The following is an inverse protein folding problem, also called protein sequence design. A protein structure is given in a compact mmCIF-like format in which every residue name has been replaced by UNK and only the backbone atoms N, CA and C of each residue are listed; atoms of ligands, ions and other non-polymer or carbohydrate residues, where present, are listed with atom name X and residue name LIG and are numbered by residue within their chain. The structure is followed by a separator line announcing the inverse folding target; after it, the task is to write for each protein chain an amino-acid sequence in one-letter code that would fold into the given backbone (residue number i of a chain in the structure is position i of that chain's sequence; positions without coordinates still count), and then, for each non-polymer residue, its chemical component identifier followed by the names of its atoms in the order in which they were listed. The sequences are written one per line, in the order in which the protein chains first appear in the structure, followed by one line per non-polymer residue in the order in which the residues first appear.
data_IF_929608643731
#
_entry.id   IF_929608643731
#
_cell.length_a   1.000
_cell.length_b   1.000
_cell.length_c   1.000
_cell.angle_alpha   90.00
_cell.angle_beta   90.00
_cell.angle_gamma   90.00
#
_symmetry.space_group_name_H-M   'P 1'
#
loop_
_entity.id
_entity.type
_entity.pdbx_description
1 polymer ?
#
# COMPACT_ATOMS: atom_id res chain seq x y z
N UNK A 1 -16.56 -25.23 44.38
CA UNK A 1 -15.93 -25.05 43.13
C UNK A 1 -16.74 -24.98 42.01
N UNK A 2 -16.44 -23.73 41.46
CA UNK A 2 -17.71 -23.45 40.01
C UNK A 2 -17.32 -24.38 38.85
N UNK A 3 -18.26 -25.15 38.85
CA UNK A 3 -18.17 -25.99 37.58
C UNK A 3 -18.25 -25.15 36.61
N UNK A 4 -16.79 -25.35 35.43
CA UNK A 4 -17.27 -24.98 34.46
C UNK A 4 -18.32 -25.52 33.64
N UNK A 5 -18.88 -24.77 32.40
CA UNK A 5 -19.71 -25.66 31.75
C UNK A 5 -19.81 -26.25 30.73
N UNK A 6 -20.44 -27.53 30.52
CA UNK A 6 -19.74 -28.60 29.78
C UNK A 6 -20.31 -28.03 28.55
N UNK A 7 -18.36 -28.52 27.63
CA UNK A 7 -18.52 -27.67 26.17
C UNK A 7 -19.95 -28.13 25.27
N UNK A 8 -20.40 -29.46 25.24
CA UNK A 8 -21.54 -29.41 24.78
C UNK A 8 -22.54 -28.64 25.35
N UNK A 9 -23.07 -27.90 26.23
CA UNK A 9 -23.77 -27.33 27.08
C UNK A 9 -24.08 -25.94 26.36
N UNK A 10 -22.39 -25.48 26.09
CA UNK A 10 -22.57 -24.21 25.46
C UNK A 10 -22.52 -24.08 24.30
N UNK A 11 -22.34 -25.30 23.12
CA UNK A 11 -22.89 -25.21 21.85
C UNK A 11 -24.47 -25.58 21.67
N UNK A 12 -25.17 -25.52 22.33
CA UNK A 12 -26.70 -25.81 22.73
C UNK A 12 -27.16 -24.19 22.86
N UNK A 13 -26.22 -23.55 23.02
CA UNK A 13 -26.70 -22.28 23.13
C UNK A 13 -27.04 -21.06 21.88
N UNK A 14 -26.25 -21.70 21.10
CA UNK A 14 -25.84 -21.70 19.60
C UNK A 14 -27.33 -21.61 18.87
N UNK A 15 -27.68 -22.86 18.96
CA UNK A 15 -29.02 -23.92 18.71
C UNK A 15 -29.86 -22.86 18.17
N UNK A 16 -30.13 -21.97 19.67
CA UNK A 16 -31.70 -20.84 20.11
C UNK A 16 -31.66 -19.71 19.05
N UNK A 17 -30.49 -19.55 18.75
CA UNK A 17 -30.89 -17.96 17.35
C UNK A 17 -31.73 -17.95 16.34
N UNK A 18 -32.76 -17.17 16.48
CA UNK A 18 -33.33 -17.61 14.97
C UNK A 18 -32.69 -16.87 13.46
N UNK A 19 -33.17 -17.85 13.09
CA UNK A 19 -32.24 -17.66 11.29
C UNK A 19 -33.21 -16.78 10.95
N UNK A 20 -32.34 -15.61 10.58
CA UNK A 20 -33.69 -14.47 9.39
C UNK A 20 -32.85 -14.62 7.90
N UNK A 21 -34.46 -14.98 7.35
CA UNK A 21 -34.10 -14.78 6.38
C UNK A 21 -34.49 -13.60 5.54
N UNK A 22 -33.88 -12.80 5.30
CA UNK A 22 -34.63 -11.58 4.91
C UNK A 22 -34.24 -11.44 3.14
N UNK A 23 -35.37 -11.57 2.31
CA UNK A 23 -35.11 -11.90 1.32
C UNK A 23 -36.31 -10.50 0.68
N UNK A 24 -35.23 -9.27 -0.13
CA UNK A 24 -35.24 -8.28 -0.71
C UNK A 24 -35.36 -8.36 -2.11
N UNK A 25 -36.58 -7.93 -2.64
CA UNK A 25 -36.62 -8.31 -4.24
C UNK A 25 -35.35 -7.65 -5.12
N UNK A 26 -34.68 -6.89 -4.80
CA UNK A 26 -34.01 -6.25 -5.57
C UNK A 26 -32.46 -6.14 -5.06
N UNK A 27 -32.13 -6.72 -4.26
CA UNK A 27 -30.72 -7.52 -4.08
C UNK A 27 -30.76 -8.96 -2.90
N UNK A 28 -30.60 -10.19 -3.25
CA UNK A 28 -30.78 -11.31 -2.56
C UNK A 28 -29.56 -11.20 -1.70
N UNK A 29 -29.80 -10.92 -0.28
CA UNK A 29 -28.71 -10.91 0.69
C UNK A 29 -28.52 -12.31 0.89
N UNK A 30 -27.85 -12.86 0.51
CA UNK A 30 -27.11 -14.29 0.88
C UNK A 30 -26.01 -14.44 2.07
N UNK A 31 -25.99 -15.21 2.97
CA UNK A 31 -25.12 -15.53 3.95
C UNK A 31 -23.86 -14.92 4.10
N UNK A 32 -23.19 -14.86 2.61
CA UNK A 32 -21.82 -14.50 2.28
C UNK A 32 -22.25 -13.03 2.70
N UNK A 33 -23.17 -12.00 1.82
CA UNK A 33 -23.13 -10.79 1.92
C UNK A 33 -23.24 -10.03 3.48
N UNK A 34 -24.12 -11.05 4.44
CA UNK A 34 -24.42 -10.87 6.13
C UNK A 34 -23.38 -11.29 6.51
N UNK A 35 -22.30 -11.86 6.38
CA UNK A 35 -21.11 -12.20 6.60
C UNK A 35 -20.23 -11.48 6.38
N UNK A 36 -20.05 -10.93 5.33
CA UNK A 36 -18.88 -10.34 5.25
C UNK A 36 -19.87 -8.36 5.69
N UNK A 37 -20.60 -7.91 5.49
CA UNK A 37 -21.17 -6.97 6.47
C UNK A 37 -20.83 -7.06 7.78
N UNK A 38 -20.99 -8.35 8.87
CA UNK A 38 -20.69 -8.53 9.95
C UNK A 38 -19.16 -8.18 10.45
N UNK A 39 -18.65 -8.96 9.50
CA UNK A 39 -17.21 -8.88 9.51
C UNK A 39 -16.57 -7.49 9.79
N UNK A 40 -16.95 -6.74 8.66
CA UNK A 40 -16.33 -5.46 8.03
C UNK A 40 -17.06 -4.63 9.49
N UNK A 41 -18.54 -4.44 9.91
CA UNK A 41 -18.73 -4.68 11.19
C UNK A 41 -17.96 -4.44 12.83
N UNK A 42 -17.38 -5.83 12.85
CA UNK A 42 -16.75 -6.48 13.59
C UNK A 42 -15.52 -6.28 14.03
N UNK A 43 -14.98 -5.70 12.65
CA UNK A 43 -13.53 -5.00 12.35
C UNK A 43 -13.69 -3.23 12.79
N UNK A 44 -14.86 -2.45 12.48
CA UNK A 44 -15.02 -1.36 12.77
C UNK A 44 -15.52 -1.27 14.37
N UNK A 45 -15.77 -2.05 14.82
CA UNK A 45 -16.32 -1.80 16.51
C UNK A 45 -15.45 -2.55 17.30
N UNK A 46 -15.02 -3.42 17.44
CA UNK A 46 -13.52 -3.79 17.48
C UNK A 46 -12.31 -2.46 17.61
N UNK A 47 -12.49 -1.28 16.94
CA UNK A 47 -11.83 0.53 16.95
C UNK A 47 -12.42 1.39 17.83
N UNK A 48 -13.64 1.23 18.30
CA UNK A 48 -13.97 2.07 19.89
C UNK A 48 -13.68 1.92 20.83
N UNK A 49 -12.90 2.90 21.49
CA UNK A 49 -12.21 2.76 22.63
C UNK A 49 -12.60 1.78 24.01
N UNK A 50 -11.80 1.00 24.37
CA UNK A 50 -11.67 0.67 26.17
C UNK A 50 -12.75 0.13 26.66
N UNK A 51 -13.85 -0.14 25.84
CA UNK A 51 -15.06 -0.67 26.70
C UNK A 51 -15.34 -1.34 26.61
N UNK A 52 -15.43 -2.17 27.49
CA UNK A 52 -16.03 -3.67 27.52
C UNK A 52 -17.35 -4.10 26.73
N UNK A 53 -18.10 -3.17 26.15
CA UNK A 53 -19.41 -3.46 24.84
C UNK A 53 -18.74 -3.73 23.92
N UNK A 54 -17.53 -3.24 23.37
CA UNK A 54 -17.18 -3.63 21.93
C UNK A 54 -16.79 -4.88 21.91
N UNK A 55 -16.06 -5.51 22.45
CA UNK A 55 -15.25 -6.43 23.09
C UNK A 55 -16.91 -7.79 23.25
N UNK A 56 -17.70 -7.49 24.11
CA UNK A 56 -19.21 -8.14 24.22
C UNK A 56 -19.60 -8.16 23.03
N UNK A 57 -19.36 -7.26 22.38
CA UNK A 57 -20.18 -6.84 20.86
C UNK A 57 -19.20 -7.91 19.98
N UNK A 58 -18.29 -7.77 19.96
CA UNK A 58 -17.79 -8.66 18.89
C UNK A 58 -17.72 -10.20 19.55
N UNK A 59 -18.03 -10.42 20.09
CA UNK A 59 -18.09 -12.07 20.98
C UNK A 59 -19.40 -12.54 20.16
N UNK A 60 -20.28 -11.63 20.67
CA UNK A 60 -21.91 -11.70 19.88
C UNK A 60 -22.01 -11.67 18.26
N UNK A 61 -21.30 -10.48 17.87
CA UNK A 61 -20.98 -11.27 15.92
C UNK A 61 -20.48 -12.49 16.11
N UNK A 62 -19.38 -12.86 16.69
CA UNK A 62 -18.75 -14.15 16.49
C UNK A 62 -19.83 -14.98 16.67
N UNK A 63 -20.85 -15.32 17.81
CA UNK A 63 -21.76 -16.12 18.21
C UNK A 63 -22.50 -16.17 17.21
N UNK A 64 -23.31 -14.81 16.55
CA UNK A 64 -24.36 -15.17 15.22
C UNK A 64 -23.42 -15.46 14.13
N UNK A 65 -21.95 -15.40 13.50
CA UNK A 65 -22.12 -16.20 12.39
C UNK A 65 -21.58 -17.68 12.65
N UNK A 66 -21.11 -18.29 13.85
CA UNK A 66 -20.57 -19.21 14.46
C UNK A 66 -22.43 -20.16 14.44
N UNK A 67 -23.22 -19.42 14.74
CA UNK A 67 -24.16 -19.90 14.59
C UNK A 67 -25.41 -20.10 13.51
N UNK A 68 -24.43 -19.08 12.04
CA UNK A 68 -25.36 -19.02 10.84
C UNK A 68 -24.47 -20.18 10.03
N UNK A 69 -23.31 -20.78 10.44
CA UNK A 69 -22.69 -21.39 9.75
C UNK A 69 -22.13 -22.55 10.27
N UNK A 70 -23.93 -22.94 11.12
CA UNK A 70 -23.29 -24.21 12.42
C UNK A 70 -22.76 -25.16 11.45
N UNK A 71 -23.53 -25.65 10.84
CA UNK A 71 -23.64 -26.82 9.88
C UNK A 71 -22.43 -27.15 9.50
N UNK A 72 -21.71 -26.09 8.85
CA UNK A 72 -19.95 -26.45 8.13
C UNK A 72 -18.99 -26.12 9.35
N UNK A 73 -18.96 -25.37 10.87
CA UNK A 73 -18.09 -24.79 11.05
C UNK A 73 -17.69 -25.87 12.70
N UNK A 74 -19.25 -26.32 13.39
CA UNK A 74 -19.52 -27.30 14.01
C UNK A 74 -20.00 -28.68 14.22
N UNK A 75 -19.53 -29.00 12.61
CA UNK A 75 -20.33 -30.19 12.34
C UNK A 75 -19.67 -31.70 13.01
N UNK A 76 -18.58 -31.25 13.40
CA UNK A 76 -17.55 -32.41 14.09
C UNK A 76 -16.89 -31.49 15.24
N UNK A 77 -16.27 -32.61 16.03
CA UNK A 77 -15.64 -32.45 17.46
C UNK A 77 -14.35 -31.54 17.08
N UNK A 78 -13.74 -32.39 15.99
CA UNK A 78 -12.29 -31.42 15.70
C UNK A 78 -12.35 -30.57 14.59
N UNK A 79 -13.74 -30.40 14.15
CA UNK A 79 -14.09 -28.91 13.56
C UNK A 79 -14.14 -27.75 14.38
N UNK A 80 -15.44 -28.20 15.53
CA UNK A 80 -15.38 -27.17 16.30
C UNK A 80 -14.55 -26.62 17.16
N UNK A 81 -13.28 -27.60 17.62
CA UNK A 81 -11.42 -27.54 18.01
C UNK A 81 -11.13 -26.35 17.27
N UNK A 82 -10.70 -26.99 15.89
CA UNK A 82 -10.53 -25.95 14.76
C UNK A 82 -10.67 -24.76 14.87
N UNK A 83 -12.06 -24.77 14.60
CA UNK A 83 -12.99 -23.52 14.45
C UNK A 83 -12.60 -22.40 15.68
N UNK A 84 -12.95 -22.81 16.99
CA UNK A 84 -12.94 -21.76 18.50
C UNK A 84 -11.24 -21.56 18.42
N UNK A 85 -10.04 -22.53 18.13
CA UNK A 85 -8.73 -22.06 17.88
C UNK A 85 -8.47 -21.23 16.98
N UNK A 86 -8.85 -21.24 15.98
CA UNK A 86 -8.92 -20.24 14.78
C UNK A 86 -9.07 -19.08 15.06
N UNK A 87 -10.88 -18.79 15.53
CA UNK A 87 -10.70 -17.71 15.72
C UNK A 87 -10.29 -16.85 17.54
N UNK A 88 -9.95 -17.81 18.18
CA UNK A 88 -8.81 -17.30 19.15
C UNK A 88 -7.91 -16.41 18.23
N UNK A 89 -6.96 -17.33 17.55
CA UNK A 89 -5.57 -16.56 17.14
C UNK A 89 -5.85 -15.47 16.43
N UNK A 90 -7.29 -15.71 15.23
CA UNK A 90 -7.40 -14.61 14.23
C UNK A 90 -8.09 -13.21 14.83
N UNK A 91 -9.01 -13.42 16.22
CA UNK A 91 -8.92 -12.61 17.09
C UNK A 91 -7.46 -11.76 17.80
N UNK A 92 -7.15 -12.42 18.37
CA UNK A 92 -6.26 -11.84 19.21
C UNK A 92 -4.78 -11.20 17.84
N UNK A 93 -4.58 -11.71 16.60
CA UNK A 93 -3.77 -10.91 15.83
C UNK A 93 -4.63 -10.25 15.38
N UNK A 94 -5.72 -9.68 15.16
CA UNK A 94 -6.37 -9.05 14.40
C UNK A 94 -6.62 -7.58 15.59
N UNK A 95 -6.94 -7.95 16.48
CA UNK A 95 -7.23 -7.14 17.55
C UNK A 95 -5.79 -6.28 18.07
N UNK A 96 -4.78 -7.09 18.39
CA UNK A 96 -3.72 -6.87 18.43
C UNK A 96 -3.27 -5.76 17.07
N UNK A 97 -3.21 -5.95 16.11
CA UNK A 97 -2.93 -5.40 14.92
C UNK A 97 -3.61 -3.74 14.74
N UNK A 98 -5.08 -3.96 15.02
CA UNK A 98 -5.90 -3.10 14.99
C UNK A 98 -5.53 -2.12 15.95
N UNK A 99 -5.00 -2.58 17.02
CA UNK A 99 -4.83 -1.60 18.60
C UNK A 99 -3.73 -1.17 18.32
N UNK A 100 -2.58 -1.87 17.35
CA UNK A 100 -1.26 -1.20 17.20
C UNK A 100 -1.55 0.03 16.56
N UNK A 101 -2.04 -0.16 15.22
CA UNK A 101 -2.22 0.42 14.23
C UNK A 101 -2.94 1.58 14.25
N UNK A 102 -4.16 1.72 14.95
CA UNK A 102 -5.26 2.57 15.30
C UNK A 102 -4.68 3.46 16.26
N UNK A 103 -4.55 2.93 17.63
CA UNK A 103 -4.67 3.46 18.76
C UNK A 103 -3.03 3.52 19.47
N UNK A 104 -2.05 2.71 19.45
CA UNK A 104 -1.08 3.04 20.23
C UNK A 104 0.02 3.85 19.51
N UNK A 105 0.02 3.83 18.18
CA UNK A 105 0.93 4.11 16.81
C UNK A 105 0.59 5.44 16.90
N UNK A 106 1.28 6.03 17.02
CA UNK A 106 1.73 7.55 16.67
C UNK A 106 1.98 7.79 15.48
N UNK A 107 1.08 7.68 14.20
CA UNK A 107 1.58 7.96 12.72
C UNK A 107 1.91 8.72 12.70
N UNK A 108 2.04 10.32 13.35
CA UNK A 108 2.67 11.59 12.74
C UNK A 108 3.97 11.55 13.06
N UNK A 109 4.30 10.20 13.51
CA UNK A 109 5.69 9.99 13.65
C UNK A 109 6.46 9.61 12.12
N UNK A 110 5.65 8.94 11.75
CA UNK A 110 5.61 8.43 9.96
C UNK A 110 5.47 9.60 9.53
N UNK A 111 4.87 10.50 9.50
CA UNK A 111 4.58 11.87 9.38
C UNK A 111 5.58 12.54 8.39
N UNK A 112 5.70 12.79 10.39
CA UNK A 112 6.89 13.48 10.24
C UNK A 112 8.41 13.06 9.79
N UNK A 113 8.45 11.67 9.57
CA UNK A 113 9.99 10.95 8.88
C UNK A 113 9.52 10.56 7.50
N UNK A 114 8.43 10.97 6.80
CA UNK A 114 7.94 10.46 5.40
C UNK A 114 9.24 10.75 4.17
N UNK A 115 9.95 11.86 4.17
CA UNK A 115 11.19 12.42 3.70
C UNK A 115 12.23 11.39 3.68
N UNK A 116 12.60 11.00 5.22
CA UNK A 116 13.85 9.71 5.52
C UNK A 116 13.06 8.32 4.78
N UNK A 117 11.76 8.05 5.22
CA UNK A 117 11.34 6.99 4.74
C UNK A 117 11.45 6.57 2.97
N UNK A 118 10.74 7.87 2.12
CA UNK A 118 10.80 7.79 0.80
C UNK A 118 12.39 7.92 0.50
N UNK A 119 13.46 8.68 0.46
CA UNK A 119 14.78 8.96 0.18
C UNK A 119 15.89 8.57 1.04
N UNK A 120 15.76 8.35 2.40
CA UNK A 120 16.82 7.92 2.68
C UNK A 120 17.58 8.85 3.77
N UNK A 121 17.66 8.40 4.94
CA UNK A 121 18.70 9.64 5.98
C UNK A 121 19.75 10.35 5.74
N UNK A 122 20.31 9.68 4.81
CA UNK A 122 21.48 11.25 3.96
C UNK A 122 21.19 12.34 2.71
N UNK A 123 19.72 11.89 2.36
CA UNK A 123 19.45 12.88 1.64
C UNK A 123 18.55 13.87 2.40
N UNK A 124 18.71 13.66 3.90
CA UNK A 124 17.26 14.72 4.79
C UNK A 124 18.25 15.83 5.67
N UNK A 125 19.05 14.84 6.43
CA UNK A 125 20.30 15.67 7.18
C UNK A 125 21.11 16.64 6.70
N UNK A 126 21.06 17.68 7.59
CA UNK A 126 22.09 19.25 7.15
C UNK A 126 23.07 19.13 6.50
N UNK A 127 23.87 17.55 6.77
CA UNK A 127 25.22 17.57 5.82
C UNK A 127 25.61 17.13 4.48
N UNK A 128 24.29 16.44 4.26
CA UNK A 128 24.01 15.84 2.67
C UNK A 128 22.88 15.59 2.25
N UNK A 129 22.10 16.78 2.87
CA UNK A 129 20.33 16.77 1.97
C UNK A 129 20.64 18.12 0.70
N UNK A 130 21.47 18.71 0.41
CA UNK A 130 22.05 19.34 -0.47
C UNK A 130 22.16 18.83 -2.06
N UNK A 131 22.43 17.32 -1.58
CA UNK A 131 22.88 16.23 -2.43
C UNK A 131 21.22 15.19 -2.92
N UNK A 132 20.00 16.19 -2.17
CA UNK A 132 19.08 15.39 -2.88
C UNK A 132 18.61 15.48 -4.59
N UNK A 133 19.41 16.76 -5.41
CA UNK A 133 18.49 16.87 -6.89
C UNK A 133 19.53 15.57 -7.53
N UNK A 134 20.42 15.01 -7.11
CA UNK A 134 20.82 13.53 -7.30
C UNK A 134 19.61 12.42 -7.93
N UNK A 135 18.43 12.73 -7.03
CA UNK A 135 17.09 11.55 -7.02
C UNK A 135 16.75 11.93 -8.46
N UNK A 136 16.27 13.35 -9.26
CA UNK A 136 15.73 14.22 -9.83
C UNK A 136 15.46 12.85 -11.39
N UNK A 137 17.29 13.57 -12.01
CA UNK A 137 17.75 13.01 -13.13
C UNK A 137 17.04 11.22 -13.28
N UNK A 138 17.34 10.41 -12.38
CA UNK A 138 17.03 9.00 -12.41
C UNK A 138 15.50 8.83 -12.71
N UNK A 139 14.60 9.66 -11.44
CA UNK A 139 13.47 9.91 -11.69
C UNK A 139 12.68 10.08 -12.94
N UNK A 140 13.08 10.90 -13.79
CA UNK A 140 13.00 11.82 -15.22
C UNK A 140 13.71 10.26 -16.07
N UNK A 141 14.43 9.47 -15.61
CA UNK A 141 15.05 8.28 -16.63
C UNK A 141 13.40 7.52 -16.78
N UNK A 142 13.40 6.66 -15.15
CA UNK A 142 12.49 5.90 -14.68
C UNK A 142 11.43 6.13 -15.39
N UNK A 143 10.45 7.30 -15.15
CA UNK A 143 9.13 7.73 -15.81
C UNK A 143 9.47 7.67 -17.15
N UNK A 144 10.59 8.31 -17.89
CA UNK A 144 10.52 8.25 -19.58
C UNK A 144 10.32 6.39 -19.71
N UNK A 145 10.75 6.23 -19.16
CA UNK A 145 11.13 3.93 -19.26
C UNK A 145 10.05 3.67 -19.03
N UNK A 146 9.22 3.75 -17.97
CA UNK A 146 7.83 3.38 -17.88
C UNK A 146 6.97 3.90 -18.45
N UNK A 147 6.81 4.88 -18.66
CA UNK A 147 5.81 5.57 -20.00
C UNK A 147 5.68 4.88 -21.46
N UNK A 148 7.25 4.90 -21.51
CA UNK A 148 7.44 4.37 -22.66
C UNK A 148 7.07 2.58 -22.76
N UNK A 149 7.33 1.86 -21.78
CA UNK A 149 7.01 0.49 -21.65
C UNK A 149 5.53 0.01 -21.69
N UNK A 150 4.57 1.09 -21.24
CA UNK A 150 3.31 0.84 -20.60
C UNK A 150 3.23 0.76 -21.88
N UNK A 151 3.13 1.82 -22.91
CA UNK A 151 2.90 2.04 -24.40
C UNK A 151 2.93 1.40 -25.13
N UNK A 152 4.05 0.42 -25.17
CA UNK A 152 4.12 -0.87 -26.03
C UNK A 152 2.70 -2.30 -25.73
N UNK A 153 2.21 -1.99 -24.65
CA UNK A 153 1.48 -2.92 -24.11
C UNK A 153 0.20 -2.92 -24.72
N UNK A 154 -0.43 -2.09 -25.58
CA UNK A 154 -1.39 -1.63 -27.03
C UNK A 154 -2.66 -2.35 -25.88
N UNK A 155 -2.58 -1.35 -24.54
CA UNK A 155 -3.79 -1.05 -23.61
C UNK A 155 -4.43 0.42 -23.76
N UNK A 156 -5.60 0.10 -23.59
CA UNK A 156 -6.14 1.46 -24.38
C UNK A 156 -5.80 2.57 -23.26
N UNK A 157 -5.91 3.85 -23.94
CA UNK A 157 -5.37 5.06 -23.64
C UNK A 157 -5.84 5.76 -22.01
N UNK A 158 -7.19 5.49 -22.03
CA UNK A 158 -7.80 5.74 -20.98
C UNK A 158 -7.54 5.21 -19.54
N UNK A 159 -7.44 4.04 -20.05
CA UNK A 159 -6.99 3.01 -19.25
C UNK A 159 -5.84 3.52 -18.10
N UNK A 160 -4.15 3.74 -18.81
CA UNK A 160 -3.30 4.38 -18.28
C UNK A 160 -4.03 5.59 -17.69
N UNK A 161 -4.05 6.67 -18.51
CA UNK A 161 -4.22 7.68 -18.09
C UNK A 161 -5.39 8.17 -16.27
N UNK A 162 -6.02 7.57 -16.49
CA UNK A 162 -6.91 7.30 -15.17
C UNK A 162 -5.94 6.85 -14.00
N UNK A 163 -4.96 5.65 -14.21
CA UNK A 163 -4.55 5.03 -12.37
C UNK A 163 -3.59 5.97 -13.01
N UNK A 164 -2.69 6.71 -13.86
CA UNK A 164 -1.46 7.26 -13.95
C UNK A 164 -2.04 8.79 -13.10
N UNK A 165 -3.17 9.07 -13.75
CA UNK A 165 -3.90 10.56 -13.17
C UNK A 165 -4.14 10.29 -11.37
N UNK A 166 -4.44 8.87 -11.04
CA UNK A 166 -4.75 9.15 -9.62
C UNK A 166 -3.15 8.54 -8.64
N UNK A 167 -2.24 8.04 -9.36
CA UNK A 167 -0.98 7.99 -8.94
C UNK A 167 -0.39 8.79 -9.24
N UNK A 168 -0.23 10.17 -10.37
CA UNK A 168 0.21 11.43 -9.94
C UNK A 168 -0.73 12.27 -8.75
N UNK A 169 -1.57 12.42 -8.47
CA UNK A 169 -2.98 12.82 -7.63
C UNK A 169 -1.72 12.43 -6.13
N UNK A 170 -2.05 11.26 -5.87
CA UNK A 170 -1.32 10.75 -4.41
C UNK A 170 0.03 11.45 -4.63
N UNK A 171 1.10 11.35 -5.55
CA UNK A 171 2.80 11.62 -5.49
C UNK A 171 2.22 13.50 -4.56
N UNK A 172 1.32 14.08 -5.58
CA UNK A 172 1.31 15.69 -5.05
C UNK A 172 0.57 15.60 -3.44
N UNK A 173 -0.69 15.29 -3.26
CA UNK A 173 -0.86 14.60 -2.35
C UNK A 173 0.15 14.49 -1.06
N UNK A 174 0.90 13.56 -1.24
CA UNK A 174 2.46 13.75 -0.36
C UNK A 174 3.26 14.37 -0.57
N UNK A 175 3.22 14.85 -1.44
CA UNK A 175 4.58 15.74 -1.08
C UNK A 175 3.90 17.33 -0.58
N UNK A 176 2.57 17.29 -1.14
CA UNK A 176 2.20 19.02 -0.35
C UNK A 176 1.81 18.93 0.92
N UNK A 177 1.11 17.06 1.60
CA UNK A 177 0.97 17.42 2.86
C UNK A 177 1.95 18.33 4.13
N UNK A 178 1.66 19.18 4.58
CA UNK A 178 2.02 19.75 5.72
C UNK A 178 1.24 19.23 7.16
N UNK A 179 1.79 19.19 7.89
CA UNK A 179 1.81 19.05 9.62
C UNK A 179 2.03 19.78 10.12
N UNK A 180 2.21 20.82 11.31
CA UNK A 180 2.90 21.67 12.39
C UNK A 180 2.82 20.71 13.64
N UNK A 181 3.91 20.85 14.16
CA UNK A 181 4.40 20.17 15.58
C UNK A 181 4.91 21.01 16.21
N UNK A 182 4.83 20.84 17.43
CA UNK A 182 5.85 21.25 18.61
C UNK A 182 6.92 20.50 19.19
N UNK A 183 8.23 21.11 18.43
CA UNK A 183 9.43 20.39 18.84
C UNK A 183 10.36 20.57 20.09
N UNK A 184 10.10 19.30 21.18
CA UNK A 184 10.75 19.55 22.42
C UNK A 184 12.26 20.16 22.24
N UNK A 185 12.66 19.14 21.05
CA UNK A 185 14.22 19.60 20.70
C UNK A 185 14.78 21.23 20.66
N UNK A 186 13.94 22.09 19.60
CA UNK A 186 14.21 23.21 19.16
C UNK A 186 13.03 24.44 20.07
N UNK A 187 12.27 23.80 21.07
CA UNK A 187 10.88 24.41 21.42
C UNK A 187 10.42 25.50 20.94
N UNK A 188 10.20 25.07 19.81
CA UNK A 188 9.38 25.72 18.58
C UNK A 188 8.80 25.03 18.05
N UNK A 189 7.41 25.68 17.30
CA UNK A 189 6.23 24.87 16.13
C UNK A 189 7.18 24.45 15.07
N UNK A 190 7.52 23.66 14.65
CA UNK A 190 8.31 23.19 13.30
C UNK A 190 7.32 22.58 12.01
N UNK A 191 7.17 22.80 10.94
CA UNK A 191 6.19 22.30 10.03
C UNK A 191 7.52 20.96 9.47
N UNK A 192 6.66 20.09 8.92
CA UNK A 192 7.00 18.79 8.80
C UNK A 192 7.38 18.72 7.62
N UNK A 193 7.32 19.65 6.55
CA UNK A 193 7.89 20.16 4.99
C UNK A 193 9.46 20.51 5.39
N UNK A 194 9.70 21.14 5.52
CA UNK A 194 11.20 21.55 5.63
C UNK A 194 12.09 21.38 4.25
N UNK A 195 12.01 21.46 3.33
CA UNK A 195 12.12 21.29 1.61
C UNK A 195 11.54 22.32 1.37
N UNK A 196 11.92 22.89 0.20
CA UNK A 196 11.35 23.73 -0.78
C UNK A 196 10.34 23.12 -1.96
N UNK A 197 8.56 23.39 -1.64
CA UNK A 197 7.41 22.51 -1.90
C UNK A 197 7.08 22.85 -3.53
N UNK A 198 7.50 24.29 -3.74
CA UNK A 198 7.34 25.01 -5.30
C UNK A 198 8.32 24.46 -6.45
N UNK A 199 9.40 24.65 -6.18
CA UNK A 199 10.57 23.65 -6.89
C UNK A 199 10.71 22.35 -7.00
N UNK A 200 10.17 21.57 -6.08
CA UNK A 200 9.85 20.16 -5.67
C UNK A 200 8.48 19.83 -6.46
N UNK A 201 7.73 20.30 -6.46
CA UNK A 201 6.21 20.16 -7.31
C UNK A 201 6.57 20.51 -8.73
N UNK A 202 7.36 20.93 -9.21
CA UNK A 202 7.82 21.41 -10.49
C UNK A 202 8.61 20.13 -11.43
N UNK A 203 9.58 19.84 -10.34
CA UNK A 203 10.49 18.46 -10.66
C UNK A 203 9.74 17.43 -10.72
N UNK A 204 8.44 17.32 -9.86
CA UNK A 204 7.84 16.35 -9.65
C UNK A 204 7.00 16.10 -10.81
N UNK A 205 6.32 17.34 -11.36
CA UNK A 205 5.39 17.44 -12.28
C UNK A 205 6.11 17.29 -13.97
N UNK A 206 6.98 17.32 -13.77
CA UNK A 206 7.99 17.30 -15.25
C UNK A 206 8.33 16.27 -15.48
N UNK A 207 8.62 15.44 -14.32
CA UNK A 207 8.65 13.53 -14.47
C UNK A 207 7.48 13.34 -14.62
N UNK A 208 6.15 13.33 -14.23
CA UNK A 208 4.89 12.69 -14.43
C UNK A 208 4.85 13.58 -16.12
N UNK A 209 4.72 14.48 -16.22
CA UNK A 209 4.35 15.22 -17.54
C UNK A 209 5.44 14.06 -19.03
N UNK A 210 6.98 14.00 -18.77
CA UNK A 210 7.88 13.15 -19.30
C UNK A 210 6.98 11.72 -19.53
N UNK A 211 6.49 11.33 -18.52
CA UNK A 211 6.12 9.50 -18.60
C UNK A 211 5.09 9.43 -19.01
N UNK A 212 3.90 10.34 -18.88
CA UNK A 212 2.54 10.87 -19.78
C UNK A 212 3.11 10.63 -21.34
N UNK A 213 3.73 11.82 -21.76
CA UNK A 213 4.40 12.17 -22.85
C UNK A 213 4.90 11.16 -23.35
N UNK A 214 5.84 10.35 -23.11
CA UNK A 214 6.51 8.94 -23.60
C UNK A 214 5.62 7.77 -23.76
N UNK A 215 4.75 7.47 -22.42
CA UNK A 215 3.55 6.95 -23.22
C UNK A 215 2.73 7.36 -24.26
N UNK A 216 2.06 8.28 -24.34
CA UNK A 216 1.37 9.42 -25.76
C UNK A 216 2.18 8.55 -27.02
N UNK A 217 3.26 9.23 -27.07
CA UNK A 217 3.88 9.07 -27.97
C UNK A 217 4.30 7.73 -28.59
N UNK A 218 4.72 6.45 -27.13
CA UNK A 218 4.95 5.64 -27.63
C UNK A 218 3.30 4.71 -28.01
N UNK A 219 2.31 4.64 -27.60
CA UNK A 219 1.73 4.25 -27.72
C UNK A 219 0.77 4.45 -29.05
N UNK A 220 1.02 5.84 -29.63
CA UNK A 220 0.89 6.86 -30.97
C UNK A 220 1.53 5.41 -32.05
N UNK A 221 2.66 5.38 -31.66
CA UNK A 221 3.32 4.45 -32.96
C UNK A 221 3.26 3.84 -32.80
N UNK A 222 3.11 2.84 -31.86
CA UNK A 222 2.89 0.90 -31.73
C UNK A 222 1.51 0.35 -31.52
N UNK A 223 1.03 1.15 -31.47
CA UNK A 223 -0.59 0.93 -31.16
C UNK A 223 -0.83 -0.20 -32.57
N UNK A 224 -0.70 0.27 -33.61
CA UNK A 224 -1.00 -0.20 -35.18
C UNK A 224 -0.01 -1.15 -35.68
N UNK A 225 1.08 -1.14 -34.86
CA UNK A 225 2.51 -1.80 -35.24
C UNK A 225 2.48 -3.21 -35.61
N UNK A 226 3.09 -4.22 -36.56
CA UNK A 226 3.55 -5.32 -36.02
C UNK A 226 4.26 -5.50 -34.81
N UNK A 227 4.18 -6.96 -34.59
CA UNK A 227 4.80 -7.43 -33.23
C UNK A 227 5.86 -7.51 -33.34
N UNK A 228 6.60 -7.78 -34.79
CA UNK A 228 8.27 -7.75 -34.64
C UNK A 228 9.00 -6.22 -34.00
N UNK A 229 7.87 -4.90 -34.55
CA UNK A 229 8.55 -3.86 -33.85
C UNK A 229 8.56 -3.45 -32.81
N UNK A 230 7.41 -4.37 -32.27
CA UNK A 230 7.18 -3.77 -30.75
C UNK A 230 8.28 -4.19 -29.91
N UNK A 231 8.75 -5.85 -30.24
CA UNK A 231 9.29 -6.83 -29.39
C UNK A 231 10.99 -5.41 -29.44
N UNK A 232 11.24 -5.42 -30.77
CA UNK A 232 12.63 -5.24 -31.16
C UNK A 232 12.98 -3.76 -30.25
N UNK A 233 11.07 -2.87 -29.93
CA UNK A 233 11.39 -1.31 -29.46
C UNK A 233 11.32 -1.76 -27.93
N UNK A 234 11.04 -2.95 -27.31
CA UNK A 234 11.10 -3.01 -26.00
C UNK A 234 12.53 -3.36 -25.58
N UNK A 235 13.59 -4.36 -26.69
CA UNK A 235 14.14 -4.85 -26.44
C UNK A 235 15.51 -3.66 -26.48
N UNK A 236 15.15 -2.59 -27.06
CA UNK A 236 15.81 -1.70 -26.86
C UNK A 236 15.46 -0.98 -25.52
N UNK A 237 14.33 -1.16 -24.91
CA UNK A 237 13.94 -0.17 -23.67
C UNK A 237 14.54 -1.24 -22.58
N UNK A 238 14.32 -2.35 -22.89
CA UNK A 238 15.57 -3.18 -21.98
C UNK A 238 16.93 -2.50 -21.67
N UNK A 239 17.56 -2.31 -22.79
CA UNK A 239 18.69 -1.92 -23.24
C UNK A 239 19.01 -0.75 -22.36
N UNK A 240 17.96 0.46 -22.61
CA UNK A 240 18.24 1.75 -21.91
C UNK A 240 17.71 1.37 -20.02
N UNK A 241 17.34 0.53 -20.27
CA UNK A 241 16.86 0.27 -18.62
C UNK A 241 18.01 -0.07 -18.02
N UNK A 242 18.79 -0.94 -18.41
CA UNK A 242 20.38 -1.29 -17.64
C UNK A 242 20.94 -0.32 -17.81
N UNK A 243 21.33 0.82 -18.66
CA UNK A 243 21.77 1.89 -18.73
C UNK A 243 21.55 2.79 -17.68
N UNK A 244 19.86 3.28 -17.78
CA UNK A 244 19.26 3.83 -16.42
C UNK A 244 19.72 3.71 -15.50
N UNK A 245 19.77 2.37 -14.71
CA UNK A 245 20.11 1.53 -13.50
C UNK A 245 22.24 1.67 -13.34
N UNK A 246 22.69 1.94 -14.49
CA UNK A 246 24.39 1.88 -13.98
C UNK A 246 24.29 3.60 -14.10
N UNK A 247 23.94 4.27 -14.75
CA UNK A 247 23.65 6.22 -14.61
C UNK A 247 23.19 6.50 -13.46
N UNK A 248 22.16 5.86 -13.26
CA UNK A 248 21.53 5.72 -11.41
C UNK A 248 22.09 6.09 -10.39
N UNK A 249 23.52 4.43 -10.42
CA UNK A 249 24.08 4.35 -9.29
C UNK A 249 25.72 5.31 -9.46
N UNK A 250 25.92 5.78 -11.05
CA UNK A 250 26.81 6.77 -11.18
C UNK A 250 26.35 7.92 -10.46
N UNK A 251 25.32 8.43 -10.48
CA UNK A 251 24.52 9.92 -10.39
C UNK A 251 24.55 9.73 -8.76
N UNK A 252 24.10 8.82 -8.11
CA UNK A 252 23.61 8.59 -6.86
C UNK A 252 25.08 8.26 -5.65
N UNK A 253 25.99 7.57 -6.42
CA UNK A 253 26.99 7.27 -5.47
C UNK A 253 28.05 7.31 -6.77
N UNK A 254 28.74 8.57 -7.55
CA UNK A 254 29.56 8.53 -8.52
C UNK A 254 31.04 7.64 -7.47
N UNK A 255 32.02 7.91 -8.61
CA UNK A 255 33.55 7.02 -8.22
C UNK A 255 34.07 8.16 -7.32
N UNK A 256 34.74 8.24 -6.00
CA UNK A 256 35.25 9.42 -5.23
C UNK A 256 34.81 9.02 -3.80
N UNK A 257 35.12 10.54 -3.33
CA UNK A 257 34.21 10.79 -1.63
C UNK A 257 33.14 11.24 -1.81
N UNK A 258 32.60 11.33 -2.59
CA UNK A 258 31.70 12.56 -2.79
C UNK A 258 30.34 11.54 -3.27
N UNK A 259 29.38 11.89 -2.64
CA UNK A 259 27.76 11.10 -2.96
C UNK A 259 27.63 10.34 -2.06
N UNK A 260 26.03 9.23 -2.25
CA UNK A 260 25.25 8.70 -1.24
C UNK A 260 25.48 7.17 -1.50
N UNK A 261 26.15 6.89 -0.77
CA UNK A 261 26.04 5.13 -0.79
C UNK A 261 24.63 4.41 -0.81
N UNK A 262 24.53 3.32 -2.14
CA UNK A 262 23.39 2.06 -1.68
C UNK A 262 22.61 2.52 -0.25
N UNK A 263 24.06 2.22 1.24
CA UNK A 263 22.84 1.54 2.66
C UNK A 263 22.54 2.91 3.06
N UNK A 264 22.31 4.46 2.56
CA UNK A 264 21.55 5.61 2.64
C UNK A 264 20.68 6.11 2.22
N UNK A 265 20.24 5.06 0.88
CA UNK A 265 18.93 5.21 -0.01
C UNK A 265 17.91 4.82 1.08
N UNK A 266 16.83 5.42 0.57
CA UNK A 266 14.96 4.94 1.40
C UNK A 266 14.68 3.84 0.70
N UNK A 267 13.57 3.78 1.36
CA UNK A 267 12.83 2.58 0.28
C UNK A 267 12.09 2.83 -0.74
N UNK A 268 11.44 4.03 -0.83
CA UNK A 268 11.05 4.00 -2.03
C UNK A 268 11.97 3.96 -3.18
N UNK A 269 12.93 4.65 -2.91
CA UNK A 269 14.22 4.74 -4.39
C UNK A 269 14.83 3.45 -4.74
N UNK A 270 15.06 2.56 -3.27
CA UNK A 270 15.04 1.01 -3.89
C UNK A 270 13.98 0.80 -4.94
N UNK A 271 12.90 1.28 -4.34
CA UNK A 271 11.63 -0.30 -4.82
C UNK A 271 11.66 0.43 -6.40
N UNK A 272 11.87 1.68 -6.79
CA UNK A 272 11.90 2.14 -7.71
C UNK A 272 13.04 1.72 -9.07
N UNK A 273 14.23 1.24 -8.13
CA UNK A 273 15.27 0.76 -8.75
C UNK A 273 14.77 -0.35 -9.51
N UNK A 274 14.34 -1.59 -8.14
CA UNK A 274 13.79 -2.93 -8.79
C UNK A 274 12.88 -3.21 -9.49
N UNK A 275 11.39 -2.00 -9.42
CA UNK A 275 10.85 -2.21 -10.65
C UNK A 275 11.13 -1.98 -11.92
N UNK A 276 12.32 -0.70 -12.19
CA UNK A 276 12.91 -1.00 -13.30
C UNK A 276 13.24 -2.08 -13.99
N UNK A 277 14.11 -3.18 -12.96
CA UNK A 277 14.50 -4.10 -12.99
C UNK A 277 13.39 -5.51 -13.66
N UNK A 278 12.21 -5.31 -13.24
CA UNK A 278 10.47 -5.83 -14.00
C UNK A 278 10.78 -5.58 -14.89
N UNK A 279 10.89 -4.28 -15.29
CA UNK A 279 10.90 -3.85 -16.98
C UNK A 279 11.92 -5.16 -18.03
N UNK A 280 13.18 -5.19 -17.49
CA UNK A 280 14.00 -5.90 -17.69
C UNK A 280 13.54 -7.88 -18.17
N UNK A 281 12.70 -7.88 -17.15
CA UNK A 281 12.37 -9.49 -16.78
C UNK A 281 11.50 -9.35 -17.79
N UNK A 282 10.05 -9.16 -17.66
CA UNK A 282 8.79 -8.49 -18.34
C UNK A 282 8.96 -8.55 -19.76
N UNK A 283 10.16 -7.98 -20.49
CA UNK A 283 10.65 -8.14 -21.93
C UNK A 283 11.18 -8.60 -22.19
N UNK A 284 12.50 -8.99 -21.48
CA UNK A 284 13.68 -9.29 -21.56
C UNK A 284 13.68 -11.11 -21.60
N UNK A 285 12.23 -11.94 -21.22
CA UNK A 285 11.90 -13.21 -21.10
C UNK A 285 10.76 -13.49 -22.36
#
# INVERSE_FOLDING_TARGET
MNKWPDVPTILRMFERIPQIKLNIPYMPLNNTHISLFFAILFLYLSHDLSSPIFEILSLVLFAYLAHLYQDELFDTFWNSIITLLSFFVIYNLLSGIINFVFVETDWNIIWRNRRMLLVGPTFVTPATGHEIWRLWPPFYFLMAIIGAAYGTLGEKKSRFFISYSIFSLACLAFLWQEQDYYSGFYKETVSTRNYDPVGSTVLLLGGLALGAGCFHLVHSYYKDAEEYRIKYFQNILVSLTVIAFIATILILDPPGDDGVKPSGWGGLVLNLIFASAAIVVGFGV
#
